data_IF_317031128621
#
_entry.id   IF_317031128621
#
_cell.length_a   1.000
_cell.length_b   1.000
_cell.length_c   1.000
_cell.angle_alpha   90.00
_cell.angle_beta   90.00
_cell.angle_gamma   90.00
#
_symmetry.space_group_name_H-M   'P 1'
#
loop_
_entity.id
_entity.type
_entity.pdbx_description
1 polymer ?
#
# COMPACT_ATOMS: atom_id res chain seq x y z
N UNK A 1 22.89 -4.30 13.23
CA UNK A 1 22.96 -5.77 13.15
C UNK A 1 21.34 -6.26 13.59
N UNK A 2 21.65 -6.16 15.24
CA UNK A 2 20.51 -6.64 15.97
C UNK A 2 19.32 -5.97 15.83
N UNK A 3 19.16 -5.09 15.36
CA UNK A 3 17.57 -4.47 15.17
C UNK A 3 17.32 -4.95 13.80
N UNK A 4 17.67 -5.22 13.13
CA UNK A 4 17.07 -6.01 11.67
C UNK A 4 16.94 -7.38 11.69
N UNK A 5 17.56 -7.89 12.49
CA UNK A 5 17.43 -9.45 12.53
C UNK A 5 16.12 -9.31 13.63
N UNK A 6 16.12 -8.89 14.77
CA UNK A 6 14.80 -8.58 15.41
C UNK A 6 13.50 -8.02 15.05
N UNK A 7 13.65 -7.16 13.45
CA UNK A 7 12.56 -6.77 13.12
C UNK A 7 11.94 -7.79 11.98
N UNK A 8 13.02 -8.57 11.70
CA UNK A 8 12.43 -9.20 10.48
C UNK A 8 11.91 -10.24 11.33
N UNK A 9 12.65 -11.33 12.08
CA UNK A 9 12.04 -12.04 12.67
C UNK A 9 11.21 -12.08 13.63
N UNK A 10 11.00 -10.73 14.67
CA UNK A 10 9.98 -10.62 15.51
C UNK A 10 8.60 -10.30 14.63
N UNK A 11 8.33 -9.78 13.51
CA UNK A 11 7.36 -9.47 12.64
C UNK A 11 7.09 -10.94 11.86
N UNK A 12 8.04 -11.71 10.91
CA UNK A 12 7.02 -12.70 10.24
C UNK A 12 6.72 -13.56 11.55
N UNK A 13 7.48 -13.94 12.76
CA UNK A 13 7.02 -14.71 13.98
C UNK A 13 5.18 -14.33 14.15
N UNK A 14 4.89 -12.85 14.27
CA UNK A 14 3.73 -12.15 14.91
C UNK A 14 2.70 -12.22 13.57
N UNK A 15 2.74 -12.53 12.64
CA UNK A 15 2.15 -13.04 11.53
C UNK A 15 2.04 -14.32 11.23
N UNK A 16 2.58 -15.05 12.00
CA UNK A 16 2.77 -16.67 12.16
C UNK A 16 3.50 -16.88 10.57
N UNK A 17 4.31 -16.42 10.20
CA UNK A 17 5.49 -16.98 8.92
C UNK A 17 6.76 -17.36 9.96
N UNK A 18 7.07 -18.31 9.54
CA UNK A 18 8.49 -18.91 10.18
C UNK A 18 9.96 -18.21 9.68
N UNK A 19 10.94 -17.30 10.33
CA UNK A 19 11.87 -17.17 9.50
C UNK A 19 13.08 -18.19 9.36
N UNK A 20 13.20 -18.91 7.89
CA UNK A 20 13.54 -20.28 7.73
C UNK A 20 15.17 -20.47 7.40
N UNK A 21 15.39 -19.00 6.70
CA UNK A 21 16.93 -18.90 6.64
C UNK A 21 17.23 -17.30 6.22
N UNK A 22 18.39 -16.84 6.08
CA UNK A 22 18.99 -15.66 6.44
C UNK A 22 20.35 -15.83 5.71
N UNK A 23 21.04 -15.07 5.06
CA UNK A 23 22.70 -14.59 5.31
C UNK A 23 23.11 -13.38 5.68
N UNK A 24 24.27 -12.88 6.47
CA UNK A 24 24.69 -11.76 6.46
C UNK A 24 26.22 -11.70 5.92
N UNK A 25 26.26 -10.63 4.90
CA UNK A 25 27.85 -10.53 4.14
C UNK A 25 28.60 -9.10 4.80
N UNK A 26 29.43 -8.47 5.17
CA UNK A 26 30.08 -7.58 6.02
C UNK A 26 30.84 -7.08 4.58
N UNK A 27 31.00 -5.83 3.94
CA UNK A 27 31.88 -4.90 3.50
C UNK A 27 32.24 -3.67 3.91
N UNK A 28 33.56 -3.07 3.86
CA UNK A 28 33.71 -1.86 4.35
C UNK A 28 32.56 -0.54 3.84
N UNK A 29 32.26 -1.04 2.22
CA UNK A 29 31.21 0.23 1.72
C UNK A 29 29.76 0.06 1.91
N UNK A 30 29.40 -1.05 3.18
CA UNK A 30 27.97 -0.65 3.71
C UNK A 30 28.25 -0.29 5.26
N UNK A 31 29.54 0.11 5.90
CA UNK A 31 29.71 0.67 7.21
C UNK A 31 28.40 1.57 7.60
N UNK A 32 27.90 2.58 6.83
CA UNK A 32 27.25 3.73 6.97
C UNK A 32 25.83 3.34 6.83
N UNK A 33 25.81 2.99 5.32
CA UNK A 33 24.14 2.55 4.81
C UNK A 33 24.57 1.03 4.43
N UNK A 34 23.56 0.26 5.24
CA UNK A 34 23.15 -1.21 5.10
C UNK A 34 22.09 -1.52 4.42
N UNK A 35 22.50 -2.19 3.30
CA UNK A 35 21.06 -3.03 2.78
C UNK A 35 20.84 -4.31 3.20
N UNK A 36 19.29 -4.05 3.58
CA UNK A 36 18.64 -5.03 3.93
C UNK A 36 17.25 -6.07 2.96
N UNK A 37 17.21 -7.09 2.77
CA UNK A 37 16.30 -7.45 1.70
C UNK A 37 15.31 -8.40 2.75
N UNK A 38 14.26 -8.43 2.33
CA UNK A 38 13.66 -9.78 3.21
C UNK A 38 12.74 -10.16 2.13
N UNK A 39 12.31 -11.48 2.22
CA UNK A 39 11.54 -12.36 1.21
C UNK A 39 10.45 -12.74 1.88
N UNK A 40 9.46 -13.27 1.48
CA UNK A 40 8.52 -14.02 2.08
C UNK A 40 7.77 -15.13 0.61
N UNK A 41 8.20 -16.24 1.17
CA UNK A 41 7.85 -17.27 0.18
C UNK A 41 6.37 -17.68 0.37
N UNK A 42 5.17 -18.43 -0.03
CA UNK A 42 4.20 -19.11 -0.08
C UNK A 42 3.95 -19.60 -1.27
N UNK A 43 2.87 -20.72 -0.88
CA UNK A 43 1.87 -21.62 -1.75
C UNK A 43 0.76 -21.32 -2.00
N UNK A 44 0.34 -20.98 -3.62
CA UNK A 44 -0.32 -20.24 -3.95
C UNK A 44 -1.01 -21.76 -5.27
N UNK A 45 -2.39 -21.88 -5.06
CA UNK A 45 -3.18 -22.78 -6.60
C UNK A 45 -3.19 -21.92 -7.96
N UNK A 46 -2.42 -22.40 -8.32
CA UNK A 46 -2.15 -21.27 -10.21
C UNK A 46 -3.51 -20.26 -10.43
N UNK A 47 -4.12 -21.27 -9.88
CA UNK A 47 -6.11 -20.86 -10.69
C UNK A 47 -6.64 -19.83 -9.45
N UNK A 48 -6.01 -19.15 -8.06
CA UNK A 48 -6.17 -19.08 -7.12
C UNK A 48 -5.08 -17.50 -7.06
N UNK A 49 -4.41 -17.26 -8.16
CA UNK A 49 -3.80 -15.86 -8.18
C UNK A 49 -4.44 -14.90 -8.45
N UNK A 50 -4.58 -13.82 -7.33
CA UNK A 50 -4.94 -12.33 -7.64
C UNK A 50 -3.99 -11.26 -8.27
N UNK A 51 -4.32 -10.73 -8.97
CA UNK A 51 -3.65 -9.52 -9.75
C UNK A 51 -3.53 -8.15 -9.48
N UNK A 52 -2.74 -7.28 -9.11
CA UNK A 52 -3.07 -5.82 -8.90
C UNK A 52 -3.40 -5.37 -10.69
N UNK A 53 -4.23 -5.58 -11.39
CA UNK A 53 -4.59 -4.97 -12.78
C UNK A 53 -6.64 -5.08 -12.84
N UNK A 54 -6.59 -3.72 -12.56
CA UNK A 54 -8.03 -3.40 -12.51
C UNK A 54 -8.97 -3.95 -13.85
N UNK A 55 -9.91 -3.52 -13.76
CA UNK A 55 -11.12 -4.42 -14.65
C UNK A 55 -12.17 -3.64 -14.88
N UNK A 56 -12.72 -2.98 -15.50
CA UNK A 56 -14.62 -2.51 -15.81
C UNK A 56 -14.52 -0.93 -15.48
N UNK A 57 -15.12 -0.49 -15.55
CA UNK A 57 -15.65 1.01 -15.56
C UNK A 57 -16.77 0.52 -14.30
N UNK A 58 -16.91 2.65 -13.18
CA UNK A 58 -17.27 1.83 -12.14
C UNK A 58 -17.63 1.18 -11.09
N UNK A 59 -16.54 0.29 -10.77
CA UNK A 59 -16.27 -0.66 -9.84
C UNK A 59 -15.76 0.05 -8.58
N UNK A 60 -15.97 -0.17 -7.33
CA UNK A 60 -15.68 0.32 -6.16
C UNK A 60 -14.32 0.04 -5.47
N UNK A 61 -13.53 1.05 -5.77
CA UNK A 61 -12.25 1.31 -5.40
C UNK A 61 -12.15 1.36 -3.87
N UNK A 62 -11.74 0.13 -2.90
CA UNK A 62 -11.96 0.37 -1.84
C UNK A 62 -10.71 0.28 -0.47
N UNK A 63 -10.67 0.99 0.40
CA UNK A 63 -9.38 0.90 1.07
C UNK A 63 -9.71 -0.13 2.22
N UNK A 64 -8.67 -0.94 3.36
CA UNK A 64 -8.74 -1.45 4.31
C UNK A 64 -7.42 -2.01 4.73
N UNK A 65 -7.45 -1.98 5.98
CA UNK A 65 -6.62 -2.08 6.65
C UNK A 65 -6.34 -0.56 8.13
N UNK A 66 -5.05 -0.63 8.42
CA UNK A 66 -4.53 0.27 9.60
C UNK A 66 -5.17 1.72 8.70
N UNK A 67 -5.17 2.85 9.76
CA UNK A 67 -5.65 4.17 9.28
C UNK A 67 -4.57 5.04 8.91
N UNK A 68 -4.27 5.68 7.44
CA UNK A 68 -3.47 6.45 6.83
C UNK A 68 -3.04 7.74 8.09
N UNK A 69 -1.41 7.66 8.14
CA UNK A 69 -0.95 8.66 9.27
C UNK A 69 0.25 9.40 8.49
N UNK A 70 1.15 10.28 9.02
CA UNK A 70 1.95 11.00 8.59
C UNK A 70 3.78 10.31 8.61
N UNK A 71 3.47 9.19 7.95
CA UNK A 71 3.87 7.95 7.93
C UNK A 71 5.00 8.00 6.55
N UNK A 72 6.21 7.64 6.55
CA UNK A 72 7.00 7.11 5.79
C UNK A 72 6.99 8.32 4.33
N UNK A 73 6.02 9.67 4.66
CA UNK A 73 5.96 10.76 3.53
C UNK A 73 7.52 11.12 3.38
N UNK A 74 8.00 10.90 2.29
CA UNK A 74 9.35 11.16 1.35
C UNK A 74 10.31 9.83 1.73
N UNK A 75 9.93 8.71 1.79
CA UNK A 75 10.43 7.47 2.47
C UNK A 75 11.29 7.06 1.56
N UNK A 76 10.78 6.92 0.27
CA UNK A 76 11.27 6.57 -1.18
C UNK A 76 12.38 7.76 -1.53
N UNK A 77 12.81 8.80 -1.27
CA UNK A 77 13.28 9.91 -1.71
C UNK A 77 14.13 9.76 -0.83
N UNK A 78 14.00 9.71 0.59
CA UNK A 78 15.17 9.19 2.25
C UNK A 78 16.20 8.21 1.58
N UNK A 79 15.33 6.94 1.34
CA UNK A 79 15.83 6.10 0.99
C UNK A 79 17.11 5.81 -0.75
N UNK A 80 17.23 7.07 -0.89
CA UNK A 80 18.37 7.16 -2.03
C UNK A 80 19.04 8.56 -2.04
N UNK A 81 18.97 9.22 -0.44
CA UNK A 81 20.18 10.44 -0.25
C UNK A 81 20.87 10.05 1.08
N UNK A 82 21.83 10.78 1.10
CA UNK A 82 22.91 10.40 2.15
C UNK A 82 22.28 10.78 3.51
N UNK A 83 22.74 9.98 4.46
CA UNK A 83 22.25 10.48 5.68
C UNK A 83 23.80 11.68 6.14
N UNK A 84 22.98 12.54 6.55
CA UNK A 84 23.62 13.27 7.27
C UNK A 84 23.32 13.82 9.10
N UNK A 85 23.85 14.13 9.54
CA UNK A 85 24.40 14.52 10.91
C UNK A 85 22.38 15.18 11.64
N UNK A 86 21.74 15.58 10.49
CA UNK A 86 20.89 16.39 10.68
C UNK A 86 19.15 15.24 10.44
N UNK A 87 20.05 14.02 10.50
CA UNK A 87 18.51 13.21 10.04
C UNK A 87 17.61 13.05 11.60
N UNK A 88 17.36 13.43 12.39
CA UNK A 88 17.00 13.48 13.58
C UNK A 88 15.68 14.39 13.34
N UNK A 89 15.58 15.54 12.09
CA UNK A 89 14.74 16.15 12.16
C UNK A 89 13.80 15.48 11.18
N UNK A 90 13.98 14.24 10.25
CA UNK A 90 13.49 13.47 9.18
C UNK A 90 12.70 12.34 10.06
N UNK A 91 12.22 12.22 10.74
CA UNK A 91 11.20 11.43 11.84
C UNK A 91 9.91 11.33 11.16
N UNK A 92 9.14 12.03 10.22
CA UNK A 92 8.11 11.63 9.38
C UNK A 92 8.39 10.79 8.08
N UNK A 93 9.54 9.96 8.09
CA UNK A 93 10.47 9.42 6.82
C UNK A 93 10.04 7.95 7.60
N UNK A 94 9.94 7.44 8.92
CA UNK A 94 10.08 6.30 9.21
C UNK A 94 8.84 5.30 8.93
N UNK A 95 8.85 4.36 8.59
CA UNK A 95 7.90 3.78 8.65
C UNK A 95 7.35 2.61 9.95
N UNK A 96 6.26 3.08 10.51
CA UNK A 96 6.24 2.17 11.91
C UNK A 96 5.41 0.90 11.45
N UNK A 97 5.98 -0.10 11.74
CA UNK A 97 4.60 -1.53 11.39
C UNK A 97 4.39 -2.14 12.36
N UNK A 98 2.76 -2.82 12.20
CA UNK A 98 1.96 -3.39 13.29
C UNK A 98 1.89 -4.65 13.35
N UNK A 99 2.58 -5.99 13.08
CA UNK A 99 2.52 -7.08 12.67
C UNK A 99 1.18 -7.72 13.15
N UNK A 100 0.43 -7.32 14.26
CA UNK A 100 -0.50 -7.76 14.79
C UNK A 100 -1.51 -7.55 13.95
N UNK A 101 -1.84 -6.03 13.34
CA UNK A 101 -2.77 -5.54 12.35
C UNK A 101 -2.76 -6.00 11.23
N UNK A 102 -1.26 -6.36 10.33
CA UNK A 102 -0.98 -7.43 9.48
C UNK A 102 -1.65 -8.82 9.46
N UNK A 103 -1.33 -9.37 10.72
CA UNK A 103 -2.04 -10.70 10.70
C UNK A 103 -3.60 -10.55 10.25
N UNK A 104 -4.15 -9.77 10.97
CA UNK A 104 -5.96 -9.92 10.78
C UNK A 104 -6.01 -9.52 9.15
N UNK A 105 -5.02 -8.40 9.00
CA UNK A 105 -5.64 -7.81 7.61
C UNK A 105 -5.17 -9.06 6.48
N UNK A 106 -4.25 -9.85 6.76
CA UNK A 106 -4.08 -11.21 5.89
C UNK A 106 -4.55 -11.74 5.96
N UNK A 107 -5.22 -12.16 7.36
CA UNK A 107 -6.72 -13.38 7.43
C UNK A 107 -7.70 -12.77 6.92
N UNK A 108 -8.04 -11.45 7.08
CA UNK A 108 -9.39 -10.71 5.75
C UNK A 108 -8.64 -11.19 4.39
N UNK A 109 -7.77 -10.53 4.17
CA UNK A 109 -7.70 -10.68 2.32
C UNK A 109 -8.15 -12.33 2.50
N UNK A 110 -7.38 -12.95 2.73
CA UNK A 110 -7.45 -14.62 2.68
C UNK A 110 -9.10 -15.39 2.79
N UNK A 111 -9.64 -14.63 3.25
CA UNK A 111 -11.37 -14.80 3.40
C UNK A 111 -11.83 -14.29 2.16
N UNK A 112 -11.85 -13.10 2.37
CA UNK A 112 -12.33 -12.18 1.10
C UNK A 112 -11.77 -12.89 -0.31
N UNK A 113 -10.63 -13.47 -0.19
CA UNK A 113 -10.63 -14.55 -1.80
C UNK A 113 -10.82 -15.41 -1.86
N UNK A 114 -11.73 -16.62 -0.59
CA UNK A 114 -12.40 -17.66 -0.82
C UNK A 114 -13.33 -17.22 -1.86
N UNK A 115 -13.90 -15.65 -2.06
CA UNK A 115 -14.91 -15.55 -2.75
C UNK A 115 -14.74 -15.31 -4.13
N UNK A 116 -16.05 -14.30 -4.66
CA UNK A 116 -15.76 -13.88 -6.30
C UNK A 116 -15.87 -12.48 -5.92
N UNK A 117 -15.34 -11.92 -4.91
CA UNK A 117 -15.52 -10.26 -4.58
C UNK A 117 -15.01 -9.58 -5.43
N UNK A 118 -13.86 -10.04 -5.35
CA UNK A 118 -12.25 -9.21 -5.77
C UNK A 118 -11.94 -8.75 -7.07
N UNK A 119 -11.88 -8.07 -7.83
CA UNK A 119 -11.15 -7.97 -9.31
C UNK A 119 -9.62 -7.72 -9.44
N UNK A 120 -9.09 -7.03 -8.71
CA UNK A 120 -8.06 -6.65 -8.11
C UNK A 120 -7.64 -6.26 -6.90
N UNK A 121 -6.29 -6.28 -6.22
CA UNK A 121 -5.82 -6.10 -5.22
C UNK A 121 -4.56 -5.63 -5.03
N UNK A 122 -3.88 -4.69 -4.31
CA UNK A 122 -2.50 -4.50 -3.85
C UNK A 122 -2.04 -4.07 -2.79
N UNK A 123 -0.90 -4.26 -2.46
CA UNK A 123 -0.61 -3.51 -0.89
C UNK A 123 -0.26 -1.87 -1.06
N UNK A 124 0.04 -0.99 -0.02
CA UNK A 124 -0.21 0.35 0.03
C UNK A 124 1.61 0.37 0.35
N UNK A 125 2.70 -0.27 -0.41
CA UNK A 125 3.90 0.05 -0.35
C UNK A 125 4.47 1.51 -0.27
N UNK A 126 5.77 1.59 -1.06
CA UNK A 126 6.12 2.86 -1.31
C UNK A 126 5.28 4.13 -2.06
N UNK A 127 5.44 5.29 -1.48
CA UNK A 127 4.28 6.33 -2.45
C UNK A 127 2.53 5.77 -2.03
N UNK A 128 2.49 5.30 -1.01
CA UNK A 128 1.38 4.67 -0.48
C UNK A 128 0.16 4.48 -1.77
N UNK A 129 -0.86 5.00 -1.47
CA UNK A 129 -2.38 5.15 -2.39
C UNK A 129 -1.61 5.41 -4.04
N UNK A 130 -0.90 6.42 -3.70
CA UNK A 130 -0.21 7.06 -5.16
C UNK A 130 0.16 5.71 -6.06
N UNK A 131 1.08 5.25 -6.02
CA UNK A 131 1.54 3.81 -6.60
C UNK A 131 0.35 2.99 -6.39
N UNK A 132 0.23 2.31 -5.41
CA UNK A 132 -1.05 1.67 -5.42
C UNK A 132 -2.25 1.85 -6.91
N UNK A 133 -2.87 2.84 -6.43
CA UNK A 133 -3.91 3.09 -7.18
C UNK A 133 -3.34 3.42 -8.80
N UNK A 134 -2.30 4.23 -8.80
CA UNK A 134 -1.92 4.09 -10.48
C UNK A 134 -1.45 3.03 -11.31
N UNK A 135 -0.96 2.01 -10.48
CA UNK A 135 -0.35 0.71 -10.82
C UNK A 135 -1.58 -0.44 -11.75
N UNK A 136 -2.33 -0.36 -10.09
CA UNK A 136 -3.97 -0.72 -10.70
C UNK A 136 -4.60 -0.24 -11.85
N UNK A 137 -5.02 0.59 -12.01
CA UNK A 137 -5.22 1.97 -13.30
C UNK A 137 -4.51 1.57 -14.54
N UNK A 138 -3.37 1.63 -14.57
CA UNK A 138 -2.07 1.52 -15.65
C UNK A 138 -2.48 -0.11 -16.24
N UNK A 139 -1.92 -0.92 -15.59
CA UNK A 139 -2.19 -2.31 -15.36
C UNK A 139 -3.72 -2.61 -16.19
N UNK A 140 -4.61 -1.81 -15.63
CA UNK A 140 -5.87 -2.41 -16.42
C UNK A 140 -6.17 -1.30 -17.52
N UNK A 141 -5.49 -0.69 -17.85
CA UNK A 141 -5.99 0.49 -18.70
C UNK A 141 -6.88 1.31 -18.52
N UNK A 142 -7.39 1.87 -17.41
CA UNK A 142 -8.37 2.78 -16.71
C UNK A 142 -7.51 3.90 -16.42
N UNK A 143 -9.27 4.70 -15.70
CA UNK A 143 -8.22 5.49 -15.01
C UNK A 143 -9.06 5.40 -13.36
N UNK A 144 -8.93 6.01 -12.55
CA UNK A 144 -9.32 6.18 -11.17
C UNK A 144 -9.91 7.12 -10.64
N UNK A 145 -10.84 7.50 -10.05
CA UNK A 145 -11.79 8.71 -9.40
C UNK A 145 -11.41 8.65 -7.43
N UNK A 146 -10.53 8.97 -6.80
CA UNK A 146 -10.48 9.13 -5.57
C UNK A 146 -10.98 9.89 -4.78
N UNK A 147 -11.86 9.98 -3.59
CA UNK A 147 -12.32 10.77 -2.84
C UNK A 147 -11.72 10.97 -1.58
N UNK A 148 -10.30 11.35 -0.93
CA UNK A 148 -9.89 11.53 -0.26
C UNK A 148 -10.04 11.53 1.17
N UNK A 149 -11.24 12.19 0.80
CA UNK A 149 -12.15 12.63 2.19
C UNK A 149 -12.46 11.31 3.09
N UNK A 150 -12.77 10.16 1.91
CA UNK A 150 -13.03 9.13 2.87
C UNK A 150 -11.49 8.11 3.18
N UNK A 151 -10.68 8.59 3.12
CA UNK A 151 -9.84 7.78 3.51
C UNK A 151 -9.66 8.12 4.98
N UNK A 152 -9.51 6.55 5.74
CA UNK A 152 -9.46 6.61 7.06
C UNK A 152 -7.80 7.13 7.28
N UNK A 153 -8.34 8.23 8.50
CA UNK A 153 -7.09 8.83 8.63
C UNK A 153 -6.44 8.72 10.17
N UNK A 154 -5.52 8.35 10.60
CA UNK A 154 -5.16 8.93 12.22
C UNK A 154 -4.93 9.76 12.62
N UNK A 155 -4.51 10.81 11.96
CA UNK A 155 -4.46 12.33 12.26
C UNK A 155 -5.29 13.17 11.45
N UNK A 156 -5.59 14.27 12.63
CA UNK A 156 -6.73 14.84 12.11
C UNK A 156 -5.45 15.93 10.65
N UNK A 157 -6.51 16.67 10.19
CA UNK A 157 -6.34 17.95 9.30
C UNK A 157 -4.42 17.34 8.36
N UNK A 158 -4.79 16.18 7.72
CA UNK A 158 -4.29 15.55 6.69
C UNK A 158 -4.73 16.29 5.71
N UNK A 159 -3.74 16.97 4.65
CA UNK A 159 -3.84 17.16 3.45
C UNK A 159 -4.00 16.04 2.20
N UNK A 160 -4.56 16.69 1.13
CA UNK A 160 -4.21 15.57 -0.02
C UNK A 160 -2.61 14.98 -0.27
N UNK A 161 -2.16 15.89 -0.20
CA UNK A 161 -0.60 15.19 -0.41
C UNK A 161 -0.08 14.07 0.48
N UNK A 162 -0.34 14.51 1.86
CA UNK A 162 0.16 13.73 2.74
C UNK A 162 -0.77 12.19 2.77
N UNK A 163 -1.74 12.33 2.77
CA UNK A 163 -2.88 10.99 2.12
C UNK A 163 -2.41 10.18 1.04
N UNK A 164 -1.74 11.20 0.44
CA UNK A 164 -0.99 9.90 -1.15
C UNK A 164 -0.13 9.49 -1.02
N UNK A 165 0.68 10.31 -0.43
CA UNK A 165 2.20 9.66 -0.45
C UNK A 165 2.39 9.26 1.34
N UNK A 166 1.26 9.08 2.00
CA UNK A 166 1.93 8.32 3.31
C UNK A 166 2.27 6.72 3.16
N UNK A 167 2.98 6.50 3.64
CA UNK A 167 3.36 5.22 3.72
C UNK A 167 3.16 4.61 4.54
N UNK A 168 2.17 4.39 5.50
CA UNK A 168 1.70 3.69 6.42
C UNK A 168 1.41 2.64 6.16
N UNK A 169 1.83 1.36 7.15
CA UNK A 169 1.96 -0.12 6.75
C UNK A 169 0.55 -0.65 6.94
N UNK A 170 0.51 -2.03 6.79
CA UNK A 170 -0.43 -3.04 6.66
C UNK A 170 -1.86 -2.46 5.80
N UNK A 171 -1.93 -1.62 4.98
CA UNK A 171 -2.84 -1.20 4.35
C UNK A 171 -2.70 -1.96 2.85
N UNK A 172 -4.42 -2.60 2.07
CA UNK A 172 -4.60 -2.75 0.94
C UNK A 172 -5.90 -1.88 0.23
N UNK A 173 -5.29 -1.75 -1.14
CA UNK A 173 -5.90 -1.41 -1.87
C UNK A 173 -6.87 -2.61 -2.61
N UNK A 174 -8.26 -2.50 -2.93
CA UNK A 174 -8.92 -3.69 -3.66
C UNK A 174 -9.90 -3.18 -4.45
N UNK A 175 -10.06 -3.62 -5.85
CA UNK A 175 -10.84 -3.31 -6.56
C UNK A 175 -12.21 -4.14 -6.88
N UNK A 176 -13.41 -4.21 -6.07
CA UNK A 176 -14.94 -5.14 -6.22
C UNK A 176 -15.61 -5.40 -7.22
N UNK A 177 -15.84 -6.38 -7.52
CA UNK A 177 -16.77 -6.96 -7.89
C UNK A 177 -18.24 -6.16 -8.04
N UNK A 178 -19.53 -5.30 -8.17
CA UNK A 178 -20.04 -4.57 -8.25
C UNK A 178 -21.43 -4.96 -7.37
N UNK A 179 -21.96 -4.64 -6.27
CA UNK A 179 -21.96 -4.59 -5.34
C UNK A 179 -21.90 -6.01 -3.79
N UNK A 180 -20.58 -6.13 -4.14
CA UNK A 180 -19.98 -6.84 -3.08
C UNK A 180 -19.26 -5.77 -2.17
N UNK A 181 -19.57 -4.95 -2.04
CA UNK A 181 -19.02 -3.59 -0.93
C UNK A 181 -19.46 -4.13 0.66
N UNK A 182 -20.95 -4.40 0.70
CA UNK A 182 -21.36 -4.52 1.76
C UNK A 182 -20.63 -6.47 2.11
N UNK A 183 -20.73 -7.03 1.39
CA UNK A 183 -19.88 -8.34 1.64
C UNK A 183 -18.43 -8.08 2.12
N UNK A 184 -17.84 -7.62 1.62
CA UNK A 184 -16.16 -7.21 1.83
C UNK A 184 -16.13 -6.41 3.09
N UNK A 185 -17.03 -5.36 3.32
CA UNK A 185 -17.53 -4.58 4.88
C UNK A 185 -17.38 -5.74 6.09
N UNK A 186 -18.32 -6.42 6.09
CA UNK A 186 -18.28 -7.66 6.64
C UNK A 186 -17.47 -8.46 7.28
N UNK A 187 -16.87 -8.72 6.12
CA UNK A 187 -15.58 -9.30 6.65
C UNK A 187 -14.19 -8.36 7.50
N UNK A 188 -13.93 -7.33 6.77
CA UNK A 188 -13.20 -6.05 7.17
C UNK A 188 -13.59 -6.12 8.86
N UNK A 189 -15.05 -6.09 8.98
CA UNK A 189 -15.38 -5.30 10.14
C UNK A 189 -15.21 -6.22 11.36
N UNK A 190 -15.68 -7.80 10.82
CA UNK A 190 -15.28 -9.09 11.66
C UNK A 190 -13.88 -9.28 12.36
N UNK A 191 -12.83 -8.84 11.17
CA UNK A 191 -11.55 -8.94 11.99
C UNK A 191 -10.66 -7.45 12.59
N UNK A 192 -11.93 -6.43 12.76
CA UNK A 192 -11.51 -5.35 12.90
C UNK A 192 -11.00 -4.46 12.60
N UNK A 193 -10.84 -4.16 10.88
CA UNK A 193 -9.93 -3.59 10.24
C UNK A 193 -10.59 -2.73 9.64
N UNK A 194 -10.39 -1.03 9.67
CA UNK A 194 -11.14 -0.50 8.75
C UNK A 194 -11.41 -0.97 7.44
N UNK A 195 -12.16 -0.22 6.77
CA UNK A 195 -13.15 -0.45 5.90
C UNK A 195 -13.43 1.13 4.88
N UNK A 196 -13.14 1.02 4.14
CA UNK A 196 -13.67 2.66 2.96
C UNK A 196 -14.06 2.31 1.76
N UNK A 197 -15.20 2.80 0.99
CA UNK A 197 -15.29 2.82 -0.52
C UNK A 197 -14.53 4.25 -0.85
N UNK A 198 -13.47 4.56 -1.22
CA UNK A 198 -12.83 5.46 -1.38
C UNK A 198 -12.73 6.02 -3.13
N UNK A 199 -13.51 5.07 -4.14
CA UNK A 199 -13.47 5.95 -5.11
C UNK A 199 -14.07 4.91 -5.94
N UNK A 200 -13.96 4.71 -7.25
CA UNK A 200 -14.11 3.96 -8.56
C UNK A 200 -13.03 4.04 -9.63
N UNK A 201 -13.29 2.71 -10.23
CA UNK A 201 -12.44 3.00 -11.70
C UNK A 201 -13.60 3.75 -12.26
N UNK A 202 -12.52 4.50 -13.05
CA UNK A 202 -12.98 4.89 -14.83
C UNK A 202 -12.45 4.66 -16.44
N UNK A 203 -13.35 5.47 -17.38
CA UNK A 203 -12.10 5.21 -18.89
C UNK A 203 -11.52 6.61 -19.02
N UNK A 204 -11.08 7.71 -17.80
CA UNK A 204 -10.84 8.86 -18.13
C UNK A 204 -9.18 8.35 -18.57
N UNK A 205 -8.71 7.57 -18.30
CA UNK A 205 -7.23 7.24 -18.27
C UNK A 205 -6.35 8.07 -17.28
N UNK A 206 -7.08 9.04 -16.21
CA UNK A 206 -6.40 9.86 -15.65
C UNK A 206 -6.91 9.14 -14.07
N UNK A 207 -6.00 9.37 -13.03
CA UNK A 207 -6.07 9.81 -11.69
C UNK A 207 -6.11 11.21 -11.34
N UNK A 208 -7.72 10.66 -10.74
CA UNK A 208 -8.32 11.83 -10.32
C UNK A 208 -8.82 12.18 -9.03
N UNK A 209 -8.09 13.36 -8.12
CA UNK A 209 -8.49 13.34 -6.44
C UNK A 209 -9.12 14.58 -6.24
N UNK A 210 -10.44 13.96 -5.38
CA UNK A 210 -11.28 14.87 -4.57
C UNK A 210 -10.90 15.16 -3.28
N UNK A 211 -11.43 16.04 -2.78
CA UNK A 211 -10.83 16.19 -1.25
C UNK A 211 -12.02 17.30 -1.01
N UNK A 212 -12.92 17.39 -0.21
CA UNK A 212 -13.77 18.04 0.36
C UNK A 212 -14.53 18.82 -0.78
N UNK A 213 -15.74 17.58 -1.58
CA UNK A 213 -15.88 17.71 -2.85
C UNK A 213 -15.62 18.50 -4.22
N UNK A 214 -14.41 19.11 -3.59
CA UNK A 214 -13.62 19.65 -4.73
C UNK A 214 -12.75 18.78 -5.59
N UNK A 215 -12.26 19.11 -7.18
CA UNK A 215 -11.31 17.97 -7.52
C UNK A 215 -10.07 18.83 -7.56
N UNK A 216 -9.11 18.33 -6.50
CA UNK A 216 -7.55 19.16 -6.02
C UNK A 216 -6.40 18.47 -7.24
N UNK A 217 -6.73 17.35 -7.94
CA UNK A 217 -5.89 17.05 -8.84
C UNK A 217 -6.71 16.18 -9.78
N UNK A 218 -5.50 16.18 -11.10
CA UNK A 218 -6.21 15.24 -12.23
C UNK A 218 -5.13 15.15 -13.06
N UNK A 219 -4.38 13.95 -13.36
CA UNK A 219 -3.26 13.62 -13.89
C UNK A 219 -3.14 12.48 -14.70
N UNK A 220 -2.57 12.69 -16.26
CA UNK A 220 -2.74 11.24 -17.33
C UNK A 220 -2.34 10.09 -16.29
N UNK A 221 -2.33 8.81 -16.22
CA UNK A 221 -1.33 8.21 -15.49
C UNK A 221 -0.57 7.44 -16.72
N UNK A 222 -0.16 7.61 -17.81
CA UNK A 222 0.72 7.12 -18.39
C UNK A 222 2.04 7.39 -18.14
N UNK A 223 1.96 9.47 -17.82
CA UNK A 223 2.63 10.24 -16.73
C UNK A 223 3.36 9.65 -15.60
N UNK A 224 2.72 8.85 -14.93
CA UNK A 224 3.08 8.40 -13.78
C UNK A 224 3.83 6.70 -13.83
N UNK A 225 3.38 6.23 -14.62
CA UNK A 225 3.84 5.03 -14.96
C UNK A 225 5.05 4.32 -15.71
N UNK A 226 4.43 4.37 -17.66
CA UNK A 226 4.78 4.03 -18.47
C UNK A 226 5.74 4.99 -18.52
N UNK A 227 5.30 6.45 -19.17
CA UNK A 227 6.07 7.54 -19.15
C UNK A 227 6.98 8.10 -18.79
N UNK A 228 6.98 7.38 -17.42
CA UNK A 228 8.03 8.65 -16.64
C UNK A 228 9.57 8.60 -17.26
N UNK A 229 10.47 9.54 -16.72
CA UNK A 229 11.58 9.75 -17.23
C UNK A 229 12.31 8.84 -16.42
N UNK A 230 13.52 8.33 -17.81
CA UNK A 230 14.23 7.08 -17.42
C UNK A 230 15.51 8.20 -17.36
N UNK A 231 16.40 8.19 -16.75
CA UNK A 231 17.57 8.79 -16.76
C UNK A 231 18.57 8.00 -17.28
N UNK A 232 19.94 8.44 -18.07
CA UNK A 232 20.80 7.10 -18.27
C UNK A 232 22.17 7.40 -17.33
#
# INVERSE_FOLDING_TARGET
MNGVVSGIGGYGNCIGIPTVAGETKFNKTYNENILVNAMAVGLVNKNKIFYSKAKGINKAVVYVGSKTGRDGIHGASMASAEFDENSEDKKPTVQVGDPFTEKLLMEACLELMKGKSIISIQDMGAAGLTSSSVEMASKGNLGIELNLSEVPCREEKMTPYEIMLSESQERMLIVLEKGKEEHAKKIFDKWNLDFAVIGKTTDSKKIELIFDNKKVAEIPIDLLAENAPMYD
#
